data_IF_777373486437
#
_entry.id   IF_777373486437
#
_cell.length_a   1.000
_cell.length_b   1.000
_cell.length_c   1.000
_cell.angle_alpha   90.00
_cell.angle_beta   90.00
_cell.angle_gamma   90.00
#
_symmetry.space_group_name_H-M   'P 1'
#
loop_
_entity.id
_entity.type
_entity.pdbx_description
1 polymer ?
#
# COMPACT_ATOMS: atom_id res chain seq x y z
N UNK A 1 -12.47 9.99 -29.80
CA UNK A 1 -11.29 10.67 -29.04
C UNK A 1 -12.38 10.28 -27.68
N UNK A 2 -12.55 10.07 -27.04
CA UNK A 2 -12.80 9.60 -25.84
C UNK A 2 -12.44 10.12 -24.84
N UNK A 3 -12.57 11.22 -24.05
CA UNK A 3 -12.29 11.31 -22.59
C UNK A 3 -12.99 10.78 -21.95
N UNK A 4 -12.00 10.03 -21.26
CA UNK A 4 -12.24 9.22 -19.62
C UNK A 4 -13.02 10.36 -18.80
N UNK A 5 -13.78 10.08 -18.09
CA UNK A 5 -14.36 10.87 -16.83
C UNK A 5 -13.19 11.36 -15.89
N UNK A 6 -12.74 12.24 -15.78
CA UNK A 6 -12.30 13.07 -15.01
C UNK A 6 -11.58 12.24 -13.68
N UNK A 7 -10.63 11.85 -13.92
CA UNK A 7 -9.54 11.44 -12.62
C UNK A 7 -9.70 12.52 -11.44
N UNK A 8 -9.88 12.10 -10.33
CA UNK A 8 -9.49 13.54 -9.04
C UNK A 8 -7.99 13.47 -9.08
N UNK A 9 -7.89 14.92 -9.58
CA UNK A 9 -6.71 15.17 -9.40
C UNK A 9 -6.18 14.98 -7.74
N UNK A 10 -4.89 15.00 -7.61
CA UNK A 10 -3.73 15.20 -6.29
C UNK A 10 -4.43 16.35 -5.20
N UNK A 11 -4.74 17.62 -5.83
CA UNK A 11 -4.86 18.69 -5.24
C UNK A 11 -6.53 18.70 -4.49
N UNK A 12 -7.61 18.10 -5.51
CA UNK A 12 -8.77 17.93 -5.06
C UNK A 12 -9.02 16.97 -3.94
N UNK A 13 -8.29 15.54 -4.48
CA UNK A 13 -7.90 14.64 -2.57
C UNK A 13 -7.71 15.24 -1.67
N UNK A 14 -6.44 16.09 -1.62
CA UNK A 14 -5.75 17.01 -0.82
C UNK A 14 -6.80 17.70 -0.06
N UNK A 15 -7.42 18.51 -0.66
CA UNK A 15 -8.63 19.34 0.06
C UNK A 15 -9.57 18.82 0.71
N UNK A 16 -10.29 17.03 0.27
CA UNK A 16 -10.92 16.75 0.97
C UNK A 16 -10.42 15.87 2.10
N UNK A 17 -9.17 15.63 1.89
CA UNK A 17 -8.24 14.90 3.04
C UNK A 17 -8.43 15.71 4.51
N UNK A 18 -8.24 17.61 3.95
CA UNK A 18 -8.36 18.38 4.78
C UNK A 18 -9.47 18.66 5.43
N UNK A 19 -10.08 18.68 4.60
CA UNK A 19 -11.87 18.61 4.92
C UNK A 19 -12.37 17.15 6.16
N UNK A 20 -11.73 16.51 5.97
CA UNK A 20 -11.68 14.68 6.06
C UNK A 20 -11.15 14.55 8.37
N UNK A 21 -9.85 15.47 8.10
CA UNK A 21 -9.27 15.73 8.78
C UNK A 21 -10.52 16.31 9.84
N UNK A 22 -11.30 17.73 9.56
CA UNK A 22 -12.23 18.36 10.23
C UNK A 22 -13.44 17.57 10.55
N UNK A 23 -13.76 16.79 10.66
CA UNK A 23 -15.21 15.93 10.58
C UNK A 23 -16.13 16.13 9.93
N UNK A 24 -15.77 16.57 8.31
CA UNK A 24 -16.84 16.86 8.01
C UNK A 24 -16.96 15.07 6.77
N UNK A 25 -18.01 14.81 7.33
CA UNK A 25 -18.96 13.22 6.91
C UNK A 25 -18.63 13.30 5.35
N UNK A 26 -19.74 14.86 4.53
CA UNK A 26 -19.61 14.82 3.14
C UNK A 26 -18.53 14.94 2.74
N UNK A 27 -17.48 15.39 3.14
CA UNK A 27 -16.19 15.21 2.01
C UNK A 27 -15.51 13.81 2.08
N UNK A 28 -15.60 13.11 3.46
CA UNK A 28 -15.31 11.47 3.12
C UNK A 28 -16.35 10.76 2.35
N UNK A 29 -17.66 11.05 2.24
CA UNK A 29 -18.33 10.58 1.23
C UNK A 29 -18.44 10.85 -0.20
N UNK A 30 -17.55 12.26 -0.53
CA UNK A 30 -16.85 12.77 -1.76
C UNK A 30 -15.86 11.99 -2.18
N UNK A 31 -14.95 12.20 -0.93
CA UNK A 31 -13.61 11.32 -1.34
C UNK A 31 -13.94 9.84 -1.59
N UNK A 32 -14.97 8.98 -0.71
CA UNK A 32 -15.46 7.76 -1.53
C UNK A 32 -15.60 7.45 -2.76
N UNK A 33 -16.93 8.24 -3.02
CA UNK A 33 -17.21 7.95 -4.16
C UNK A 33 -16.08 8.27 -5.72
N UNK A 34 -14.77 9.33 -5.59
CA UNK A 34 -13.96 8.92 -5.89
C UNK A 34 -13.20 8.19 -6.02
N UNK A 35 -12.74 7.55 -5.27
CA UNK A 35 -11.81 6.73 -5.22
C UNK A 35 -11.51 5.53 -4.77
N UNK A 36 -13.03 4.54 -4.08
CA UNK A 36 -13.38 3.77 -3.92
C UNK A 36 -12.98 2.43 -5.08
N UNK A 37 -13.05 2.69 -6.36
CA UNK A 37 -13.15 1.78 -7.30
C UNK A 37 -11.76 1.70 -7.76
N UNK A 38 -10.71 2.47 -7.13
CA UNK A 38 -9.23 1.93 -7.10
C UNK A 38 -8.98 1.98 -5.95
N UNK A 39 -8.91 2.04 -5.05
CA UNK A 39 -9.07 1.42 -3.67
C UNK A 39 -8.95 -0.16 -3.54
N UNK A 40 -10.39 -0.05 -3.67
CA UNK A 40 -11.04 -1.68 -3.55
C UNK A 40 -10.37 -2.79 -5.16
N UNK A 41 -10.12 -2.10 -5.97
CA UNK A 41 -8.89 -2.97 -6.80
C UNK A 41 -7.95 -2.93 -6.52
N UNK A 42 -6.88 -2.12 -5.35
CA UNK A 42 -5.55 -2.41 -4.26
C UNK A 42 -6.03 -3.98 -3.80
N UNK A 43 -7.64 -3.81 -2.72
CA UNK A 43 -7.86 -4.85 -1.70
C UNK A 43 -7.85 -5.81 -2.73
N UNK A 44 -8.84 -6.32 -3.67
CA UNK A 44 -8.98 -7.24 -4.31
C UNK A 44 -8.27 -7.69 -5.28
N UNK A 45 -6.85 -6.87 -5.25
CA UNK A 45 -5.58 -8.21 -5.62
C UNK A 45 -4.65 -8.49 -5.26
N UNK A 46 -4.88 -8.08 -3.37
CA UNK A 46 -4.90 -9.01 -2.57
C UNK A 46 -5.28 -10.11 -1.45
N UNK A 47 -6.86 -10.05 -1.93
CA UNK A 47 -7.49 -10.75 -1.12
C UNK A 47 -8.49 -11.96 -2.16
N UNK A 48 -8.27 -11.74 -3.33
CA UNK A 48 -9.07 -12.01 -3.86
C UNK A 48 -10.40 -12.51 -4.59
N UNK A 49 -10.70 -12.94 -3.18
CA UNK A 49 -12.56 -12.67 -2.64
C UNK A 49 -12.83 -11.45 -2.41
N UNK A 50 -13.84 -11.04 -3.45
CA UNK A 50 -14.56 -9.68 -3.34
C UNK A 50 -14.86 -9.39 -1.75
N UNK A 51 -15.84 -10.30 -1.38
CA UNK A 51 -16.22 -10.16 -0.04
C UNK A 51 -15.21 -9.75 1.08
N UNK A 52 -14.27 -10.22 1.23
CA UNK A 52 -12.93 -10.03 2.05
C UNK A 52 -12.35 -8.06 1.24
N UNK A 53 -12.58 -8.04 0.19
CA UNK A 53 -11.88 -7.07 -0.46
C UNK A 53 -12.83 -5.87 -0.04
N UNK A 54 -14.35 -6.27 -0.17
CA UNK A 54 -15.36 -5.18 0.44
C UNK A 54 -15.39 -4.98 1.91
N UNK A 55 -14.48 -5.85 2.69
CA UNK A 55 -14.66 -5.44 4.29
C UNK A 55 -13.64 -4.61 4.36
N UNK A 56 -12.48 -4.96 3.90
CA UNK A 56 -11.28 -4.12 3.80
C UNK A 56 -11.31 -3.24 3.12
N UNK A 57 -12.07 -2.63 2.30
CA UNK A 57 -12.24 -1.38 1.74
C UNK A 57 -12.58 -0.59 3.21
N UNK A 58 -14.00 -1.13 3.57
CA UNK A 58 -15.16 -0.43 4.45
C UNK A 58 -14.03 -0.27 5.70
N UNK A 59 -13.37 -1.48 6.13
CA UNK A 59 -12.77 -0.88 7.21
C UNK A 59 -11.07 0.01 7.33
N UNK A 60 -11.12 0.09 6.27
CA UNK A 60 -9.88 1.03 5.56
C UNK A 60 -10.74 3.03 5.80
N UNK A 61 -11.81 2.81 5.09
CA UNK A 61 -12.41 4.63 4.90
C UNK A 61 -12.82 4.91 6.47
N UNK A 62 -12.91 4.01 7.47
CA UNK A 62 -13.12 3.91 9.07
C UNK A 62 -11.58 4.24 9.46
N UNK A 63 -10.54 3.67 9.01
CA UNK A 63 -9.38 4.42 9.28
C UNK A 63 -8.74 5.62 8.43
N UNK A 64 -9.13 5.66 7.18
CA UNK A 64 -8.69 7.09 6.59
C UNK A 64 -9.41 8.30 7.41
N UNK A 65 -10.93 8.15 7.87
CA UNK A 65 -11.33 8.79 8.54
C UNK A 65 -10.70 9.27 9.64
N UNK A 66 -9.93 8.51 10.59
CA UNK A 66 -9.88 8.71 11.52
C UNK A 66 -8.07 9.10 11.78
N UNK A 67 -7.51 9.02 10.70
CA UNK A 67 -5.97 9.55 10.80
C UNK A 67 -5.37 10.51 9.58
N UNK A 68 -6.92 11.25 8.69
CA UNK A 68 -6.73 11.93 8.15
C UNK A 68 -5.77 12.95 8.66
N UNK A 69 -6.28 13.68 10.04
CA UNK A 69 -5.05 14.69 10.42
C UNK A 69 -3.78 14.23 10.51
N UNK A 70 -3.07 12.93 10.24
CA UNK A 70 -1.50 12.49 10.11
C UNK A 70 -1.52 13.05 8.65
N UNK A 71 -2.25 12.95 7.77
CA UNK A 71 -1.71 13.06 6.26
C UNK A 71 -0.57 14.06 6.02
N UNK A 72 0.22 14.07 5.44
CA UNK A 72 1.20 15.03 4.93
C UNK A 72 1.65 15.18 3.42
N UNK A 73 1.25 16.20 2.73
CA UNK A 73 1.28 16.18 1.43
C UNK A 73 2.49 16.15 0.92
N UNK A 74 3.50 16.67 1.94
CA UNK A 74 5.34 16.56 1.34
C UNK A 74 5.67 14.66 1.66
N UNK A 75 4.83 14.17 2.40
CA UNK A 75 5.12 12.50 2.46
C UNK A 75 4.77 11.68 1.13
N UNK A 76 3.39 12.12 0.78
CA UNK A 76 3.08 11.09 -0.22
C UNK A 76 2.04 11.77 -0.96
N UNK A 77 1.30 11.59 -2.30
CA UNK A 77 0.47 11.71 -2.86
C UNK A 77 -1.32 11.31 -1.93
N UNK A 78 -2.21 12.12 -2.38
CA UNK A 78 -3.56 11.58 -1.10
C UNK A 78 -3.73 9.99 -1.55
N UNK A 79 -3.52 9.98 -3.29
CA UNK A 79 -4.22 8.42 -3.53
C UNK A 79 -3.61 7.05 -3.08
N UNK A 80 -1.50 7.85 -3.37
CA UNK A 80 -1.05 6.76 -2.27
C UNK A 80 -0.69 6.83 -1.15
N UNK A 81 -1.24 7.19 -0.15
CA UNK A 81 -1.19 7.21 1.22
C UNK A 81 -2.47 6.99 1.30
N UNK A 82 -3.93 6.74 0.91
CA UNK A 82 -5.13 5.71 1.24
C UNK A 82 -4.86 4.74 0.37
N UNK A 83 -4.46 4.08 -0.35
CA UNK A 83 -3.52 3.04 -0.82
C UNK A 83 -2.86 2.02 -0.18
N UNK A 84 -1.84 2.44 0.15
CA UNK A 84 -1.09 1.89 1.61
C UNK A 84 -1.70 1.47 3.15
N UNK A 85 -2.93 2.21 3.67
CA UNK A 85 -3.87 1.85 4.59
C UNK A 85 -4.78 0.80 4.07
N UNK A 86 -5.20 0.77 2.66
CA UNK A 86 -5.83 -0.40 2.28
C UNK A 86 -5.08 -1.66 2.02
N UNK A 87 -4.04 -1.25 1.60
CA UNK A 87 -2.68 -2.61 1.38
C UNK A 87 -2.24 -3.34 2.88
N UNK A 88 -2.32 -2.16 3.79
CA UNK A 88 -2.04 -2.72 4.86
C UNK A 88 -3.50 -3.05 5.87
N UNK A 89 -4.80 -2.73 5.37
CA UNK A 89 -5.88 -3.83 6.38
C UNK A 89 -5.76 -4.82 5.31
N UNK A 90 -5.88 -5.07 3.56
CA UNK A 90 -6.34 -6.25 3.08
C UNK A 90 -5.06 -7.46 3.58
N UNK A 91 -3.56 -6.71 3.85
CA UNK A 91 -2.53 -7.79 4.28
C UNK A 91 -2.95 -8.30 5.77
N UNK A 92 -3.57 -7.73 6.59
CA UNK A 92 -4.05 -7.81 7.75
C UNK A 92 -5.26 -8.93 7.65
N UNK A 93 -6.14 -8.85 6.72
CA UNK A 93 -7.19 -9.53 6.88
C UNK A 93 -6.83 -10.56 5.98
N UNK A 94 -5.84 -10.62 5.55
CA UNK A 94 -4.91 -12.00 4.50
C UNK A 94 -4.24 -12.82 5.92
N UNK A 95 -3.26 -12.43 6.72
CA UNK A 95 -3.10 -13.04 8.10
C UNK A 95 -3.96 -13.50 8.88
N UNK A 96 -5.10 -13.15 9.15
CA UNK A 96 -6.15 -13.89 10.38
C UNK A 96 -6.95 -14.18 9.18
N UNK A 97 -7.21 -14.79 7.98
CA UNK A 97 -7.48 -15.51 7.39
C UNK A 97 -6.44 -17.24 7.31
N UNK A 98 -5.21 -16.87 7.67
CA UNK A 98 -4.20 -17.99 6.82
C UNK A 98 -4.18 -18.46 8.72
N UNK A 99 -4.18 -17.35 9.54
CA UNK A 99 -4.03 -18.47 11.23
C UNK A 99 -5.23 -19.28 10.82
N UNK A 100 -6.28 -19.02 10.71
CA UNK A 100 -7.91 -19.67 11.06
C UNK A 100 -7.46 -21.02 10.44
N UNK A 101 -7.06 -21.10 8.68
CA UNK A 101 -6.11 -21.70 7.89
C UNK A 101 -5.84 -22.64 8.53
N UNK A 102 -4.75 -22.39 9.33
CA UNK A 102 -3.80 -23.13 10.13
C UNK A 102 -3.63 -24.10 11.25
N UNK A 103 -5.80 -23.72 11.49
CA UNK A 103 -5.96 -24.49 12.43
C UNK A 103 -6.81 -25.65 12.07
N UNK A 104 -6.93 -25.88 10.81
CA UNK A 104 -7.87 -27.38 10.33
C UNK A 104 -8.60 -27.09 8.90
N UNK A 105 -8.14 -26.39 7.91
CA UNK A 105 -8.82 -26.26 6.87
C UNK A 105 -8.06 -26.25 6.11
N UNK A 106 -7.34 -27.31 4.78
CA UNK A 106 -6.76 -26.93 3.54
C UNK A 106 -7.02 -26.28 1.98
N UNK A 107 -6.46 -24.69 2.67
CA UNK A 107 -7.22 -23.57 1.23
C UNK A 107 -5.86 -22.96 0.83
N UNK A 108 -4.81 -23.69 1.40
CA UNK A 108 -3.70 -22.78 1.13
C UNK A 108 -2.82 -22.76 0.25
N UNK A 109 -2.79 -23.52 -0.66
CA UNK A 109 -2.00 -24.24 -1.98
C UNK A 109 -2.36 -23.68 -3.20
N UNK A 110 -3.09 -22.94 -2.97
CA UNK A 110 -3.61 -22.16 -4.78
C UNK A 110 -3.21 -21.18 -4.83
N UNK A 111 -2.00 -20.33 -3.42
CA UNK A 111 -2.10 -18.82 -3.69
C UNK A 111 -0.27 -18.13 -3.91
N UNK A 112 0.20 -19.71 -4.27
CA UNK A 112 1.81 -18.97 -4.47
C UNK A 112 1.73 -18.80 -5.90
N UNK A 113 1.45 -19.60 -6.99
CA UNK A 113 1.39 -19.32 -8.47
C UNK A 113 0.67 -18.56 -8.98
N UNK A 114 -0.90 -17.72 -8.67
CA UNK A 114 -1.60 -17.02 -9.25
C UNK A 114 -0.90 -15.29 -9.28
N UNK A 115 0.42 -15.35 -8.06
CA UNK A 115 0.65 -13.90 -7.56
C UNK A 115 1.53 -13.62 -8.58
N UNK A 116 2.63 -14.58 -9.27
CA UNK A 116 3.36 -14.31 -10.53
C UNK A 116 2.23 -13.87 -11.65
N UNK A 117 1.20 -14.85 -11.63
CA UNK A 117 0.43 -14.54 -13.44
C UNK A 117 -0.19 -12.98 -13.04
N UNK A 118 -0.86 -12.58 -12.00
CA UNK A 118 -1.42 -11.57 -12.19
C UNK A 118 -0.90 -10.11 -12.51
N UNK A 119 0.17 -10.64 -12.09
CA UNK A 119 1.62 -9.07 -12.13
C UNK A 119 1.87 -9.46 -13.67
N UNK A 120 1.89 -11.05 -14.15
CA UNK A 120 2.03 -10.51 -15.86
C UNK A 120 1.21 -10.69 -16.72
N UNK A 121 -0.57 -10.41 -16.13
CA UNK A 121 -1.21 -10.49 -16.95
C UNK A 121 -1.97 -9.01 -17.14
N UNK A 122 -1.48 -8.09 -17.61
CA UNK A 122 -2.26 -6.69 -18.37
C UNK A 122 -1.20 -6.67 -19.08
N UNK A 123 -1.52 -5.96 -20.54
CA UNK A 123 -1.49 -5.81 -22.23
C UNK A 123 -0.75 -4.42 -21.52
N UNK A 124 0.54 -4.57 -20.67
CA UNK A 124 1.33 -3.07 -20.93
C UNK A 124 2.48 -3.25 -22.23
N UNK A 125 2.07 -1.52 -22.92
CA UNK A 125 2.69 -1.43 -24.33
C UNK A 125 3.91 -1.72 -24.10
N UNK A 126 5.16 -1.67 -24.42
CA UNK A 126 6.25 -2.37 -24.59
C UNK A 126 7.12 -1.22 -23.65
N UNK A 127 6.62 0.61 -23.92
CA UNK A 127 7.25 1.18 -23.55
C UNK A 127 6.90 1.48 -22.16
N UNK A 128 5.90 1.73 -21.62
CA UNK A 128 5.45 1.03 -19.89
C UNK A 128 5.89 -0.01 -19.46
N UNK A 129 6.55 -1.21 -20.22
CA UNK A 129 7.47 -2.21 -19.53
C UNK A 129 8.76 -1.49 -19.36
N UNK A 130 9.81 -0.32 -20.42
CA UNK A 130 10.81 -0.25 -20.15
C UNK A 130 11.21 0.75 -18.91
N UNK A 131 10.02 1.98 -18.98
CA UNK A 131 10.34 2.82 -17.52
C UNK A 131 9.84 1.96 -16.45
N UNK A 132 9.06 0.88 -16.42
CA UNK A 132 8.87 -0.19 -14.96
C UNK A 132 10.45 -0.16 -14.87
N UNK A 133 11.35 -1.27 -15.69
CA UNK A 133 12.44 -1.79 -15.51
C UNK A 133 13.54 -0.99 -15.33
N UNK A 134 13.54 0.64 -15.62
CA UNK A 134 14.62 1.68 -15.26
C UNK A 134 13.70 1.89 -14.04
N UNK A 135 12.78 2.62 -13.42
CA UNK A 135 11.96 2.63 -11.57
C UNK A 135 12.55 1.40 -10.97
N UNK A 136 12.61 0.55 -11.49
CA UNK A 136 13.07 -0.90 -10.75
C UNK A 136 14.20 -0.60 -10.05
N UNK A 137 15.54 -0.62 -11.10
CA UNK A 137 16.72 -0.52 -11.30
C UNK A 137 17.25 0.70 -10.40
N UNK A 138 16.34 1.58 -10.44
CA UNK A 138 16.75 2.90 -9.24
C UNK A 138 16.09 2.61 -8.34
N UNK A 139 15.07 1.85 -7.65
CA UNK A 139 14.75 1.51 -6.57
C UNK A 139 15.70 0.66 -6.31
N UNK A 140 16.05 -0.18 -6.87
CA UNK A 140 17.70 -1.44 -6.53
C UNK A 140 18.51 -0.77 -6.04
N UNK A 141 18.94 0.39 -6.72
CA UNK A 141 20.09 1.18 -6.44
C UNK A 141 19.87 2.31 -5.14
N UNK A 142 18.35 2.71 -4.84
CA UNK A 142 18.20 3.27 -3.20
C UNK A 142 18.32 2.63 -2.15
N UNK A 143 17.88 1.00 -2.38
CA UNK A 143 18.02 0.42 -1.60
C UNK A 143 19.47 -0.10 -1.72
N UNK A 144 20.20 -0.48 -1.96
CA UNK A 144 21.79 -0.42 -1.41
C UNK A 144 22.06 0.36 -0.99
N UNK A 145 22.08 1.80 -0.56
CA UNK A 145 22.21 2.90 -0.02
C UNK A 145 21.89 2.97 1.40
N UNK A 146 20.88 2.18 1.70
CA UNK A 146 20.28 2.30 3.23
C UNK A 146 21.19 1.30 4.06
N UNK A 147 21.02 1.91 5.39
CA UNK A 147 21.56 0.82 6.44
C UNK A 147 21.39 -0.15 6.06
N UNK A 148 22.18 -1.63 6.69
CA UNK A 148 21.26 -2.83 6.42
C UNK A 148 20.30 -3.31 7.43
N UNK A 149 19.75 -2.51 8.08
CA UNK A 149 18.76 -2.94 9.18
C UNK A 149 17.46 -2.08 8.85
N UNK A 150 18.03 -0.85 8.23
CA UNK A 150 16.41 -0.25 7.62
C UNK A 150 16.57 -0.90 6.05
N UNK A 151 17.64 -1.25 5.86
CA UNK A 151 17.05 -2.17 4.26
C UNK A 151 16.51 -3.52 4.16
N UNK A 152 17.04 -4.16 5.32
CA UNK A 152 16.08 -5.29 5.55
C UNK A 152 14.82 -4.80 6.61
N UNK A 153 14.80 -4.31 7.06
CA UNK A 153 13.22 -4.18 7.94
C UNK A 153 12.16 -3.54 6.36
N UNK A 154 12.31 -2.71 5.45
CA UNK A 154 11.75 -1.69 4.61
C UNK A 154 11.38 -3.27 3.65
N UNK A 155 12.50 -3.96 3.66
CA UNK A 155 12.30 -5.10 2.43
C UNK A 155 11.23 -6.02 3.14
N UNK A 156 11.72 -6.86 4.41
CA UNK A 156 10.31 -7.64 5.04
C UNK A 156 9.07 -6.99 4.93
N UNK A 157 8.96 -5.71 5.27
CA UNK A 157 7.75 -5.05 5.04
C UNK A 157 6.83 -4.92 3.61
N UNK A 158 7.76 -4.77 2.87
CA UNK A 158 7.22 -4.53 1.70
C UNK A 158 7.32 -5.57 0.31
N UNK A 159 8.42 -6.24 0.45
CA UNK A 159 8.51 -7.37 -0.31
C UNK A 159 7.80 -8.94 0.64
N UNK A 160 8.07 -8.99 1.46
CA UNK A 160 7.62 -10.00 2.29
C UNK A 160 6.47 -9.96 2.91
N UNK A 161 5.68 -8.86 2.89
CA UNK A 161 4.51 -8.35 3.33
C UNK A 161 4.38 -8.84 4.82
N UNK A 162 5.35 -8.66 5.71
CA UNK A 162 5.03 -9.29 7.01
C UNK A 162 5.34 -7.34 7.58
N UNK A 163 4.73 -8.02 8.81
CA UNK A 163 3.84 -6.59 9.82
C UNK A 163 5.21 -6.46 10.32
N UNK A 164 5.49 -5.12 11.40
CA UNK A 164 6.00 -4.88 12.00
C UNK A 164 6.17 -5.68 13.58
N UNK A 165 5.35 -6.39 13.76
CA UNK A 165 5.32 -6.97 14.95
C UNK A 165 6.51 -8.52 14.71
N UNK A 166 5.53 -8.68 13.16
CA UNK A 166 6.08 -10.06 12.81
C UNK A 166 8.00 -9.88 12.75
N UNK A 167 8.22 -8.65 12.49
CA UNK A 167 9.45 -8.11 11.81
C UNK A 167 10.66 -8.59 13.17
N UNK A 168 9.58 -7.34 13.72
CA UNK A 168 10.22 -7.34 15.30
C UNK A 168 10.42 -8.94 16.33
N UNK A 169 9.58 -9.76 15.86
CA UNK A 169 10.04 -11.09 16.22
C UNK A 169 11.02 -11.65 16.02
N UNK A 170 11.12 -11.76 14.54
CA UNK A 170 11.78 -12.16 13.80
C UNK A 170 13.78 -11.90 13.60
N UNK A 171 13.62 -10.40 14.02
CA UNK A 171 14.87 -9.84 14.12
C UNK A 171 15.25 -9.90 15.31
N UNK A 172 14.36 -9.95 16.41
CA UNK A 172 14.80 -9.91 18.32
C UNK A 172 14.84 -8.84 18.61
N UNK A 173 13.95 -7.78 17.97
CA UNK A 173 14.01 -6.32 18.27
C UNK A 173 12.62 -5.71 18.72
N UNK A 174 12.90 -4.56 19.63
CA UNK A 174 12.01 -4.14 19.66
C UNK A 174 11.07 -3.46 18.96
N UNK A 175 9.73 -3.68 18.68
CA UNK A 175 8.52 -3.35 18.02
C UNK A 175 8.68 -1.81 17.80
N UNK A 176 9.07 -0.85 18.19
CA UNK A 176 9.71 1.02 18.05
C UNK A 176 10.84 1.42 17.17
N UNK A 177 11.87 0.02 17.31
CA UNK A 177 12.85 -0.20 16.50
C UNK A 177 12.66 -0.01 15.30
N UNK A 178 11.90 -1.09 15.09
CA UNK A 178 11.44 -1.75 13.58
C UNK A 178 10.55 -0.52 12.80
N UNK A 179 9.57 0.13 13.46
CA UNK A 179 8.94 1.18 13.01
C UNK A 179 9.71 2.91 12.63
N UNK A 180 10.69 2.93 13.43
CA UNK A 180 11.91 3.70 13.08
C UNK A 180 12.44 3.29 12.14
N UNK A 181 13.20 2.00 11.62
CA UNK A 181 13.81 1.70 10.84
C UNK A 181 13.25 1.65 9.19
N UNK A 182 12.09 1.57 9.50
CA UNK A 182 10.73 1.37 8.39
C UNK A 182 10.79 2.78 7.78
N UNK A 183 10.52 3.79 8.82
CA UNK A 183 9.99 5.39 8.47
C UNK A 183 11.29 5.95 8.03
N UNK A 184 12.52 5.93 8.93
CA UNK A 184 13.98 6.06 8.08
C UNK A 184 14.44 5.66 7.01
N UNK A 185 14.04 4.40 6.73
CA UNK A 185 14.27 3.74 5.60
C UNK A 185 13.84 3.82 3.89
N UNK A 186 12.49 4.76 4.59
CA UNK A 186 11.42 5.13 3.40
C UNK A 186 11.11 6.65 3.25
N UNK A 187 12.18 7.33 4.62
CA UNK A 187 12.53 9.14 3.76
C UNK A 187 13.81 9.06 3.06
N UNK A 188 14.46 8.30 3.77
CA UNK A 188 15.76 8.18 2.76
C UNK A 188 15.44 7.50 0.83
N UNK A 189 14.56 6.83 0.95
CA UNK A 189 13.96 6.16 -0.46
C UNK A 189 13.08 6.73 -1.02
N UNK A 190 12.58 8.11 -0.37
CA UNK A 190 12.11 8.97 -1.48
C UNK A 190 12.68 10.17 -1.70
N UNK A 191 13.77 10.53 -0.75
CA UNK A 191 15.18 11.87 -1.20
C UNK A 191 15.86 11.10 -2.36
N UNK A 192 16.14 9.75 -1.94
CA UNK A 192 17.06 8.86 -3.22
C UNK A 192 16.34 9.08 -4.46
N UNK A 193 14.62 8.46 -4.54
CA UNK A 193 13.92 8.84 -6.21
C UNK A 193 13.80 9.80 -6.49
N UNK A 194 13.35 10.96 -5.40
CA UNK A 194 13.01 12.14 -5.91
C UNK A 194 14.23 13.13 -6.95
N UNK A 195 15.53 12.81 -6.43
CA UNK A 195 16.74 13.33 -7.00
C UNK A 195 16.92 12.79 -7.97
N UNK A 196 16.50 12.12 -8.86
CA UNK A 196 16.84 11.42 -10.22
C UNK A 196 16.23 11.70 -10.74
N UNK A 197 14.82 12.62 -10.68
CA UNK A 197 13.66 13.12 -11.59
C UNK A 197 14.14 13.91 -12.11
#
# INVERSE_FOLDING_TARGET
>A
MTTLPNEPTPPVLAALLARVAQEDASALRALYELTSAKLFGVALRILVRREWAEEALQESYVNIWRYAGDYREALAAPLTWMAAIVRNRALDCLRRQRAVAADGSSLVTEWSETFDEVIAGDERDPADSALVSEQAKQLANCMARLEASQRQAVALAYLRDQSHSEIAEQLSVPLGTVKSWVRRGLEKLKICMGSLG
#
